data_IF_080058479601
#
_entry.id   IF_080058479601
#
_cell.length_a   1.000
_cell.length_b   1.000
_cell.length_c   1.000
_cell.angle_alpha   90.00
_cell.angle_beta   90.00
_cell.angle_gamma   90.00
#
_symmetry.space_group_name_H-M   'P 1'
#
loop_
_entity.id
_entity.type
_entity.pdbx_description
1 polymer ?
#
# COMPACT_ATOMS: atom_id res chain seq x y z
N UNK A 1 37.67 -10.71 -11.48
CA UNK A 1 37.67 -9.74 -10.58
C UNK A 1 38.30 -8.55 -11.18
N UNK A 2 39.19 -8.36 -12.19
CA UNK A 2 39.49 -7.08 -12.86
C UNK A 2 38.69 -6.99 -14.75
N UNK A 3 38.34 -7.68 -15.00
CA UNK A 3 37.33 -7.90 -16.15
C UNK A 3 36.11 -7.07 -16.22
N UNK A 4 35.55 -8.15 -14.54
CA UNK A 4 34.10 -7.57 -14.54
C UNK A 4 34.29 -5.69 -14.09
N UNK A 5 35.27 -5.32 -13.03
CA UNK A 5 35.01 -4.28 -12.56
C UNK A 5 35.51 -3.02 -13.76
N UNK A 6 36.46 -3.72 -15.03
CA UNK A 6 37.05 -2.78 -16.37
C UNK A 6 35.35 -2.50 -16.91
N UNK A 7 34.58 -3.79 -16.61
CA UNK A 7 33.14 -3.77 -18.15
C UNK A 7 32.23 -3.00 -16.91
N UNK A 8 32.09 -3.00 -15.79
CA UNK A 8 30.79 -2.92 -14.86
C UNK A 8 30.93 -1.45 -14.24
N UNK A 9 32.48 -1.54 -13.87
CA UNK A 9 32.84 -0.63 -12.74
C UNK A 9 32.36 -0.67 -11.32
N UNK A 10 32.14 -1.61 -11.14
CA UNK A 10 31.53 -2.49 -10.16
C UNK A 10 33.37 -2.29 -8.92
N UNK A 11 32.51 -2.09 -7.76
CA UNK A 11 34.11 -2.49 -6.66
C UNK A 11 34.03 -4.00 -6.17
N UNK A 12 34.90 -4.64 -6.26
CA UNK A 12 35.08 -5.70 -5.33
C UNK A 12 36.12 -5.96 -4.96
N UNK A 13 35.59 -6.67 -4.04
CA UNK A 13 36.19 -7.75 -2.81
C UNK A 13 36.55 -9.06 -2.75
N UNK A 14 37.86 -9.52 -3.47
CA UNK A 14 38.48 -10.99 -4.03
C UNK A 14 38.57 -11.05 -2.37
N UNK A 15 38.47 -12.53 -2.07
CA UNK A 15 38.45 -13.30 -1.08
C UNK A 15 39.71 -14.67 -1.65
N UNK A 16 40.80 -15.17 -1.24
CA UNK A 16 41.74 -15.92 -2.05
C UNK A 16 42.46 -16.67 -0.65
N UNK A 17 42.37 -17.83 -0.45
CA UNK A 17 43.09 -18.93 0.35
C UNK A 17 44.79 -18.80 0.26
N UNK A 18 45.42 -18.50 -0.62
CA UNK A 18 47.32 -18.64 -1.25
C UNK A 18 47.44 -16.91 -1.43
N UNK A 19 48.12 -16.97 -0.42
CA UNK A 19 49.02 -15.84 -0.28
C UNK A 19 49.59 -14.84 -1.51
N UNK A 20 50.24 -16.02 -2.41
CA UNK A 20 51.04 -16.06 -3.30
C UNK A 20 50.28 -15.72 -4.88
N UNK A 21 49.03 -16.23 -4.92
CA UNK A 21 48.22 -16.14 -5.36
C UNK A 21 47.55 -14.52 -5.63
N UNK A 22 47.42 -13.98 -4.31
CA UNK A 22 46.68 -13.01 -3.95
C UNK A 22 47.58 -11.90 -4.33
N UNK A 23 49.01 -12.00 -4.10
CA UNK A 23 50.35 -10.77 -3.96
C UNK A 23 50.33 -10.97 -5.42
N UNK A 24 50.04 -11.52 -6.45
CA UNK A 24 50.42 -11.73 -7.74
C UNK A 24 48.80 -10.90 -8.82
N UNK A 25 47.84 -11.16 -7.59
CA UNK A 25 46.90 -11.05 -8.63
C UNK A 25 46.48 -9.17 -8.07
N UNK A 26 47.35 -9.07 -6.70
CA UNK A 26 47.30 -6.97 -6.61
C UNK A 26 48.21 -6.69 -7.88
N UNK A 27 49.30 -6.95 -7.88
CA UNK A 27 50.33 -7.11 -8.44
C UNK A 27 49.77 -6.12 -10.53
N UNK A 28 49.22 -7.47 -10.24
CA UNK A 28 48.43 -7.29 -12.22
C UNK A 28 47.58 -6.33 -11.95
N UNK A 29 46.56 -6.23 -10.51
CA UNK A 29 45.59 -5.15 -11.07
C UNK A 29 46.10 -3.89 -10.62
N UNK A 30 46.84 -3.41 -9.86
CA UNK A 30 47.64 -2.10 -10.11
C UNK A 30 48.29 -2.10 -11.41
N UNK A 31 48.88 -2.57 -12.30
CA UNK A 31 49.40 -2.64 -13.49
C UNK A 31 48.36 -1.88 -14.74
N UNK A 32 47.45 -2.26 -13.93
CA UNK A 32 45.82 -2.13 -15.01
C UNK A 32 44.84 -0.70 -14.46
N UNK A 33 45.97 -0.10 -13.34
CA UNK A 33 44.66 0.91 -12.35
C UNK A 33 43.84 0.47 -12.18
N UNK A 34 43.43 -0.37 -11.60
CA UNK A 34 42.06 -1.05 -11.08
C UNK A 34 42.40 -1.15 -9.38
N UNK A 35 43.26 -0.92 -8.70
CA UNK A 35 43.34 -0.62 -7.61
C UNK A 35 42.57 -0.37 -6.49
N UNK A 36 41.99 0.56 -6.74
CA UNK A 36 40.87 1.74 -6.17
C UNK A 36 39.90 1.09 -6.51
N UNK A 37 39.59 0.30 -7.43
CA UNK A 37 38.13 -0.60 -7.30
C UNK A 37 37.75 -1.98 -7.02
N UNK A 38 39.46 -3.16 -6.98
CA UNK A 38 39.33 -3.97 -6.51
C UNK A 38 40.09 -4.42 -5.46
N UNK A 39 39.45 -4.83 -4.04
CA UNK A 39 40.13 -4.89 -2.78
C UNK A 39 40.58 -6.69 -2.84
N UNK A 40 41.31 -6.80 -1.86
CA UNK A 40 41.83 -8.17 -2.14
C UNK A 40 41.70 -8.76 -0.32
N UNK A 41 41.51 -10.51 -0.34
CA UNK A 41 41.42 -10.51 1.10
C UNK A 41 42.33 -11.53 1.26
N UNK A 42 43.54 -11.96 2.07
CA UNK A 42 43.80 -13.35 2.07
C UNK A 42 43.76 -14.03 3.07
N UNK A 43 42.92 -15.15 3.01
CA UNK A 43 42.80 -16.49 4.20
C UNK A 43 41.57 -17.45 3.72
N UNK A 44 41.30 -18.43 4.65
CA UNK A 44 39.88 -19.13 4.30
C UNK A 44 38.92 -18.46 4.57
N UNK A 45 37.99 -18.34 3.85
CA UNK A 45 36.76 -17.91 3.99
C UNK A 45 35.77 -18.13 5.05
N UNK A 46 35.88 -19.44 5.59
CA UNK A 46 35.58 -19.56 6.90
C UNK A 46 36.47 -19.34 8.09
N UNK A 47 37.28 -19.01 7.90
CA UNK A 47 38.02 -18.12 9.05
C UNK A 47 37.39 -17.36 9.96
N UNK A 48 37.39 -17.31 11.05
CA UNK A 48 36.51 -15.81 11.67
C UNK A 48 37.19 -14.24 11.40
N UNK A 49 38.51 -14.33 10.96
CA UNK A 49 39.29 -13.10 10.37
C UNK A 49 38.45 -12.53 8.79
N UNK A 50 38.72 -13.54 7.90
CA UNK A 50 37.83 -13.84 7.01
C UNK A 50 36.52 -12.72 7.22
N UNK A 51 35.61 -13.68 7.81
CA UNK A 51 33.95 -13.49 8.22
C UNK A 51 34.10 -12.08 8.57
N UNK A 52 34.24 -11.50 9.85
CA UNK A 52 34.76 -10.59 10.42
C UNK A 52 34.60 -8.89 9.24
N UNK A 53 35.85 -9.12 8.14
CA UNK A 53 36.20 -8.34 7.33
C UNK A 53 34.76 -8.75 5.86
N UNK A 54 33.45 -9.80 6.01
CA UNK A 54 33.32 -9.85 4.83
C UNK A 54 31.51 -9.19 6.01
N UNK A 55 31.26 -7.96 6.10
CA UNK A 55 30.44 -6.91 6.73
C UNK A 55 29.03 -7.80 6.05
N UNK A 56 28.36 -7.84 7.58
CA UNK A 56 26.60 -8.05 6.68
C UNK A 56 26.03 -6.89 6.03
N UNK A 57 25.04 -7.21 4.96
CA UNK A 57 24.64 -6.44 4.02
C UNK A 57 25.34 -5.13 3.62
N UNK A 58 26.94 -6.10 3.21
CA UNK A 58 27.97 -5.20 2.54
C UNK A 58 27.41 -5.25 0.69
N UNK A 59 27.43 -6.36 0.52
CA UNK A 59 27.67 -6.44 -1.31
C UNK A 59 26.07 -6.60 -1.59
N UNK A 60 25.70 -5.94 -2.76
CA UNK A 60 24.99 -6.09 -3.77
C UNK A 60 24.78 -7.88 -4.53
N UNK A 61 26.37 -7.97 -4.61
CA UNK A 61 26.17 -10.09 -5.36
C UNK A 61 27.40 -10.51 -4.85
N UNK A 62 27.37 -11.54 -5.06
CA UNK A 62 28.33 -12.70 -4.79
C UNK A 62 29.03 -13.20 -5.84
N UNK A 63 29.82 -13.55 -6.67
CA UNK A 63 30.38 -14.62 -7.89
C UNK A 63 31.27 -15.46 -7.37
N UNK A 64 31.06 -16.60 -7.82
CA UNK A 64 32.02 -17.96 -7.45
C UNK A 64 32.25 -18.55 -8.82
N UNK A 65 33.87 -18.95 -8.89
CA UNK A 65 34.09 -19.72 -10.31
C UNK A 65 35.09 -20.20 -9.83
N UNK A 66 34.11 -22.37 -9.78
CA UNK A 66 34.96 -23.14 -9.62
C UNK A 66 36.01 -22.82 -8.01
N UNK A 67 35.26 -22.54 -7.08
CA UNK A 67 35.71 -22.68 -5.93
C UNK A 67 35.30 -22.90 -4.64
N UNK A 68 33.71 -23.35 -5.13
CA UNK A 68 33.18 -23.74 -4.30
C UNK A 68 33.28 -25.40 -3.89
N UNK A 69 33.79 -26.10 -4.91
CA UNK A 69 33.91 -27.55 -5.14
C UNK A 69 34.90 -27.75 -3.92
N UNK A 70 35.89 -26.81 -3.55
CA UNK A 70 37.35 -27.19 -2.46
C UNK A 70 36.58 -26.86 -1.13
N UNK A 71 35.45 -26.46 -1.17
CA UNK A 71 34.85 -25.86 0.17
C UNK A 71 34.10 -26.83 0.82
N UNK A 72 34.37 -27.62 1.92
CA UNK A 72 33.23 -28.71 2.38
C UNK A 72 32.44 -28.15 3.00
N UNK A 73 32.28 -27.52 3.90
CA UNK A 73 31.20 -27.04 4.41
C UNK A 73 30.41 -25.69 3.43
N UNK A 74 29.54 -26.86 2.92
CA UNK A 74 28.41 -25.89 2.10
C UNK A 74 27.66 -25.07 2.96
N UNK A 75 26.95 -25.48 3.98
CA UNK A 75 25.74 -24.92 4.66
C UNK A 75 26.72 -23.60 5.07
N UNK A 76 28.09 -23.61 5.77
CA UNK A 76 28.63 -22.80 6.24
C UNK A 76 28.82 -21.46 5.18
N UNK A 77 29.64 -22.01 4.21
CA UNK A 77 29.97 -21.11 3.29
C UNK A 77 28.61 -20.10 3.02
N UNK A 78 27.56 -20.73 2.48
CA UNK A 78 26.41 -20.14 1.96
C UNK A 78 25.91 -19.08 3.22
N UNK A 79 25.79 -19.21 4.27
CA UNK A 79 25.62 -18.86 5.26
C UNK A 79 26.37 -17.35 5.51
N UNK A 80 28.20 -17.48 5.50
CA UNK A 80 28.84 -16.14 5.09
C UNK A 80 28.18 -15.40 3.86
N UNK A 81 27.87 -15.85 2.83
CA UNK A 81 27.25 -15.61 1.60
C UNK A 81 26.07 -14.66 1.83
N UNK A 82 25.28 -15.47 2.51
CA UNK A 82 23.88 -14.88 2.93
C UNK A 82 23.87 -13.44 3.99
N UNK A 83 24.51 -13.57 4.80
CA UNK A 83 24.73 -12.64 5.52
C UNK A 83 25.47 -11.45 5.27
N UNK A 84 26.35 -11.82 4.25
CA UNK A 84 26.93 -11.01 3.82
C UNK A 84 26.31 -9.81 2.40
N UNK A 85 25.59 -10.72 1.62
CA UNK A 85 24.48 -9.73 0.84
C UNK A 85 23.44 -8.85 1.51
N UNK A 86 23.16 -8.20 0.72
CA UNK A 86 21.93 -6.91 0.81
C UNK A 86 20.41 -7.54 0.55
N UNK A 87 19.70 -7.34 1.33
CA UNK A 87 18.35 -7.35 0.78
C UNK A 87 18.38 -7.47 -1.11
N UNK A 88 17.56 -8.58 -0.97
CA UNK A 88 18.14 -8.69 -2.48
C UNK A 88 18.57 -8.33 -3.30
N UNK A 89 20.18 -8.55 -2.77
CA UNK A 89 21.51 -9.41 -3.36
C UNK A 89 21.45 -10.81 -3.88
N UNK A 90 22.11 -10.73 -4.91
CA UNK A 90 22.37 -12.22 -6.03
C UNK A 90 23.50 -12.65 -5.65
N UNK A 91 23.56 -14.25 -5.82
CA UNK A 91 24.60 -14.92 -5.47
C UNK A 91 24.87 -16.02 -7.00
N UNK A 92 25.63 -15.67 -7.51
CA UNK A 92 26.03 -16.77 -8.92
C UNK A 92 27.18 -17.56 -8.63
N UNK A 93 27.00 -18.85 -8.93
CA UNK A 93 28.52 -19.72 -8.57
C UNK A 93 28.20 -20.46 -9.80
N UNK A 94 29.39 -20.85 -10.90
CA UNK A 94 29.85 -21.93 -11.45
C UNK A 94 30.59 -23.16 -10.73
N UNK A 95 30.08 -24.15 -10.74
CA UNK A 95 30.86 -25.22 -9.67
C UNK A 95 30.54 -26.48 -10.95
N UNK A 96 31.38 -27.70 -10.07
CA UNK A 96 31.21 -29.30 -10.02
C UNK A 96 30.03 -29.39 -9.61
N UNK A 97 29.44 -30.43 -10.32
CA UNK A 97 28.17 -31.21 -9.65
C UNK A 97 28.37 -32.91 -9.73
N UNK A 98 27.93 -33.61 -8.94
CA UNK A 98 27.57 -34.90 -9.01
C UNK A 98 26.46 -34.88 -9.97
N UNK A 99 26.36 -35.74 -11.02
CA UNK A 99 25.19 -36.48 -11.67
C UNK A 99 24.59 -37.50 -11.51
N UNK A 100 25.16 -38.06 -10.34
CA UNK A 100 24.95 -39.85 -9.81
C UNK A 100 25.54 -39.92 -8.54
N UNK A 101 25.48 -41.26 -8.18
CA UNK A 101 26.67 -41.32 -7.03
C UNK A 101 28.34 -42.40 -7.47
N UNK A 102 28.72 -41.39 -6.66
CA UNK A 102 30.14 -41.43 -6.82
C UNK A 102 30.61 -42.91 -6.43
N UNK A 103 31.27 -43.23 -7.08
CA UNK A 103 32.07 -44.59 -6.89
C UNK A 103 33.40 -43.78 -5.55
N UNK A 104 33.62 -44.99 -5.03
CA UNK A 104 35.02 -45.14 -4.43
C UNK A 104 36.04 -44.16 -5.24
N UNK A 105 36.29 -44.91 -6.12
CA UNK A 105 37.40 -44.61 -6.92
C UNK A 105 37.15 -43.07 -7.48
N UNK A 106 36.47 -42.79 -8.26
CA UNK A 106 35.76 -41.08 -8.50
C UNK A 106 36.43 -40.02 -7.65
N UNK A 107 35.43 -40.39 -6.12
CA UNK A 107 35.38 -40.32 -5.02
C UNK A 107 37.48 -39.49 -3.99
N UNK A 108 38.46 -40.62 -4.61
CA UNK A 108 39.36 -40.77 -4.07
C UNK A 108 40.27 -39.75 -5.41
N UNK A 109 39.64 -39.86 -6.35
CA UNK A 109 40.68 -39.16 -7.84
C UNK A 109 39.76 -37.57 -7.84
N UNK A 110 38.98 -37.39 -7.16
CA UNK A 110 37.95 -35.77 -6.94
C UNK A 110 38.82 -35.73 -5.72
N UNK A 111 38.98 -36.03 -4.31
CA UNK A 111 39.90 -35.75 -3.63
C UNK A 111 41.59 -35.51 -3.24
N UNK A 112 42.17 -36.46 -4.46
CA UNK A 112 43.79 -36.65 -4.64
C UNK A 112 43.76 -35.56 -6.02
N UNK A 113 43.19 -35.35 -7.02
CA UNK A 113 43.74 -34.35 -8.10
C UNK A 113 42.88 -33.27 -8.22
N UNK A 114 41.48 -33.07 -7.86
CA UNK A 114 40.82 -31.90 -7.58
C UNK A 114 40.46 -31.31 -6.58
N UNK A 115 41.17 -31.79 -4.98
CA UNK A 115 41.10 -31.17 -3.98
C UNK A 115 39.56 -30.71 -3.65
N UNK A 116 38.61 -32.11 -3.93
CA UNK A 116 37.77 -31.47 -3.91
C UNK A 116 36.77 -32.86 -2.77
N UNK A 117 36.79 -32.68 -1.27
CA UNK A 117 36.45 -34.07 -0.26
C UNK A 117 34.97 -33.65 -0.36
N UNK A 118 34.26 -33.25 -0.97
CA UNK A 118 32.61 -33.27 -0.85
C UNK A 118 31.93 -32.56 -2.49
N UNK A 119 31.68 -33.26 -3.18
CA UNK A 119 30.34 -32.89 -4.26
C UNK A 119 29.25 -33.31 -4.22
N UNK A 120 28.11 -32.15 -3.95
CA UNK A 120 27.13 -32.49 -4.22
C UNK A 120 26.43 -32.57 -5.45
N UNK A 121 25.14 -33.00 -5.52
CA UNK A 121 24.25 -33.44 -6.76
C UNK A 121 23.16 -31.45 -6.76
N UNK A 122 22.71 -31.50 -7.72
CA UNK A 122 22.31 -30.29 -7.87
C UNK A 122 21.14 -30.11 -6.70
N UNK A 123 20.07 -30.98 -6.41
CA UNK A 123 19.59 -31.39 -5.70
C UNK A 123 19.75 -31.55 -4.05
N UNK A 124 20.84 -31.55 -3.63
CA UNK A 124 21.29 -31.30 -2.41
C UNK A 124 22.25 -30.20 -2.45
N UNK A 125 22.72 -28.97 -3.61
CA UNK A 125 22.88 -27.90 -3.67
C UNK A 125 22.09 -27.31 -3.08
N UNK A 126 20.56 -27.27 -3.97
CA UNK A 126 19.57 -26.57 -3.96
C UNK A 126 19.35 -26.77 -2.11
N UNK A 127 19.26 -27.75 -1.79
CA UNK A 127 19.01 -28.14 0.17
C UNK A 127 20.20 -27.25 0.50
N UNK A 128 20.72 -27.10 0.37
CA UNK A 128 22.10 -26.32 0.96
C UNK A 128 21.27 -24.77 0.91
N UNK A 129 21.03 -23.94 -0.40
CA UNK A 129 20.38 -23.08 -0.31
C UNK A 129 19.49 -22.69 0.09
N UNK A 130 18.17 -23.37 0.27
CA UNK A 130 17.29 -23.34 0.59
C UNK A 130 17.14 -22.86 2.72
N UNK A 131 17.84 -24.14 2.79
CA UNK A 131 18.13 -24.24 4.53
C UNK A 131 18.94 -23.11 5.08
N UNK A 132 19.39 -22.39 3.90
CA UNK A 132 19.90 -20.63 5.02
C UNK A 132 19.24 -19.56 4.65
N UNK A 133 18.38 -19.63 4.29
CA UNK A 133 17.06 -18.85 3.33
C UNK A 133 17.38 -17.84 2.21
N UNK A 134 18.13 -18.74 1.22
CA UNK A 134 18.04 -18.05 -0.35
C UNK A 134 16.78 -18.47 -1.12
N UNK A 135 16.04 -17.77 -1.50
CA UNK A 135 14.85 -17.73 -2.54
C UNK A 135 15.75 -17.94 -3.97
N UNK A 136 14.38 -18.16 -5.01
CA UNK A 136 14.10 -17.72 -6.40
C UNK A 136 15.98 -19.00 -7.25
N UNK A 137 16.00 -19.82 -6.41
CA UNK A 137 17.24 -20.58 -6.70
C UNK A 137 17.05 -21.30 -8.73
N UNK A 138 18.21 -21.03 -9.32
CA UNK A 138 18.00 -21.34 -10.56
C UNK A 138 19.48 -22.07 -10.91
N UNK A 139 19.26 -23.84 -11.31
CA UNK A 139 20.31 -23.93 -11.65
C UNK A 139 20.30 -23.93 -13.30
N UNK A 140 21.12 -24.23 -13.95
CA UNK A 140 21.64 -24.24 -15.55
C UNK A 140 22.62 -24.97 -15.45
N UNK A 141 22.34 -26.01 -16.24
CA UNK A 141 22.91 -27.34 -16.71
C UNK A 141 24.13 -27.20 -17.47
N UNK A 142 25.98 -26.73 -17.35
CA UNK A 142 26.77 -26.53 -18.41
C UNK A 142 27.59 -27.79 -18.54
N UNK A 143 27.44 -29.25 -18.15
CA UNK A 143 27.82 -30.15 -18.11
C UNK A 143 28.08 -30.72 -20.04
N UNK A 144 27.22 -30.53 -20.62
CA UNK A 144 27.51 -31.00 -22.11
C UNK A 144 28.53 -30.26 -23.04
N UNK A 145 29.02 -28.62 -22.28
CA UNK A 145 29.40 -27.48 -22.67
C UNK A 145 30.87 -27.49 -22.09
N UNK A 146 30.81 -28.01 -20.88
CA UNK A 146 32.27 -28.58 -19.93
C UNK A 146 32.87 -29.80 -20.43
N UNK A 147 32.17 -30.83 -20.83
CA UNK A 147 32.51 -31.96 -21.21
C UNK A 147 33.42 -32.08 -22.16
N UNK A 148 32.98 -31.17 -23.87
CA UNK A 148 33.50 -30.69 -25.03
C UNK A 148 34.73 -29.72 -24.26
N UNK A 149 34.88 -29.04 -23.70
CA UNK A 149 35.66 -28.08 -23.50
C UNK A 149 36.85 -29.00 -22.59
N UNK A 150 36.37 -29.17 -21.46
CA UNK A 150 37.91 -30.58 -21.03
C UNK A 150 38.82 -31.37 -22.13
N UNK A 151 38.17 -32.39 -22.73
CA UNK A 151 38.47 -32.96 -23.70
C UNK A 151 39.14 -32.13 -24.97
N UNK A 152 38.56 -31.37 -25.34
CA UNK A 152 39.02 -30.08 -26.13
C UNK A 152 40.82 -29.85 -25.47
N UNK A 153 40.45 -29.63 -24.42
CA UNK A 153 41.54 -28.48 -23.89
C UNK A 153 42.99 -29.79 -23.40
N UNK A 154 42.45 -31.09 -23.09
CA UNK A 154 43.57 -31.90 -22.95
C UNK A 154 44.11 -32.44 -24.14
N UNK A 155 43.50 -32.10 -25.21
CA UNK A 155 43.94 -32.53 -26.90
C UNK A 155 44.52 -31.85 -26.79
N UNK A 156 44.26 -30.33 -26.54
CA UNK A 156 45.17 -29.14 -27.55
C UNK A 156 46.48 -29.12 -26.80
N UNK A 157 46.20 -29.62 -25.43
CA UNK A 157 47.68 -29.56 -24.51
C UNK A 157 48.37 -30.26 -25.19
N UNK A 158 48.39 -31.72 -25.11
CA UNK A 158 48.92 -33.14 -25.92
C UNK A 158 49.65 -32.34 -27.34
N UNK A 159 49.03 -31.43 -28.10
CA UNK A 159 49.47 -31.35 -29.43
C UNK A 159 50.52 -30.12 -28.71
N UNK A 160 51.16 -29.32 -27.94
CA UNK A 160 51.44 -28.57 -27.70
C UNK A 160 52.93 -29.05 -26.47
N UNK A 161 53.12 -30.56 -26.95
CA UNK A 161 54.22 -30.94 -26.24
C UNK A 161 55.44 -30.38 -25.90
N UNK A 162 55.72 -29.82 -26.75
CA UNK A 162 56.71 -29.43 -27.31
C UNK A 162 57.80 -27.72 -27.01
N UNK A 163 56.58 -27.15 -27.28
CA UNK A 163 56.58 -26.01 -26.56
C UNK A 163 55.99 -25.60 -24.90
N UNK A 164 55.72 -27.01 -24.73
CA UNK A 164 54.93 -26.72 -23.24
C UNK A 164 56.35 -27.08 -22.18
N UNK A 165 57.14 -28.71 -22.80
CA UNK A 165 58.20 -28.93 -22.46
C UNK A 165 59.29 -27.67 -21.95
N UNK A 166 59.22 -26.56 -23.64
CA UNK A 166 60.41 -26.13 -23.41
C UNK A 166 60.72 -25.02 -22.38
N UNK A 167 58.97 -24.37 -22.27
CA UNK A 167 58.43 -23.48 -21.14
C UNK A 167 58.68 -23.70 -19.91
N UNK A 168 58.22 -25.19 -19.19
CA UNK A 168 57.72 -25.48 -18.24
C UNK A 168 58.67 -26.47 -17.26
N UNK A 169 59.85 -27.22 -17.97
CA UNK A 169 60.04 -28.11 -17.91
C UNK A 169 59.37 -29.67 -18.16
N UNK A 170 60.06 -30.85 -18.26
CA UNK A 170 59.28 -32.36 -18.08
C UNK A 170 58.60 -32.57 -16.99
N UNK A 171 58.80 -32.63 -16.10
CA UNK A 171 57.97 -32.38 -14.83
C UNK A 171 56.96 -32.43 -14.76
N UNK A 172 56.76 -30.94 -15.18
CA UNK A 172 56.02 -29.58 -15.14
C UNK A 172 54.55 -30.27 -15.90
N UNK A 173 54.87 -30.44 -17.11
CA UNK A 173 54.71 -31.03 -18.03
C UNK A 173 53.47 -31.81 -17.92
N UNK A 174 54.13 -33.04 -17.49
CA UNK A 174 53.54 -34.64 -17.47
C UNK A 174 52.58 -34.07 -15.78
N UNK A 175 52.98 -33.71 -15.10
CA UNK A 175 51.85 -33.36 -13.68
C UNK A 175 50.94 -32.63 -14.21
N UNK A 176 51.13 -31.55 -15.43
CA UNK A 176 49.66 -30.94 -16.26
C UNK A 176 48.74 -31.48 -16.86
N UNK A 177 49.52 -32.74 -17.82
CA UNK A 177 48.83 -33.81 -18.59
C UNK A 177 48.02 -34.82 -18.04
N UNK A 178 49.04 -35.28 -16.92
CA UNK A 178 48.01 -35.84 -15.90
C UNK A 178 46.51 -35.46 -15.18
N UNK A 179 47.09 -34.37 -14.82
CA UNK A 179 45.68 -33.39 -14.72
C UNK A 179 44.56 -33.13 -15.43
N UNK A 180 45.37 -32.81 -16.57
CA UNK A 180 44.22 -32.61 -17.55
C UNK A 180 43.19 -33.93 -18.31
N UNK A 181 44.16 -34.69 -18.39
CA UNK A 181 43.77 -36.09 -18.21
C UNK A 181 42.31 -36.69 -17.32
N UNK A 182 42.76 -37.12 -16.60
CA UNK A 182 41.90 -37.24 -14.87
C UNK A 182 40.46 -36.20 -15.14
N UNK A 183 40.57 -34.64 -15.36
CA UNK A 183 39.67 -33.76 -15.76
C UNK A 183 38.75 -34.18 -16.49
N UNK A 184 39.48 -34.03 -18.29
CA UNK A 184 38.86 -35.21 -19.11
C UNK A 184 37.98 -36.23 -18.92
N UNK A 185 38.95 -37.38 -18.28
CA UNK A 185 38.27 -38.65 -18.25
C UNK A 185 37.10 -38.62 -17.00
N UNK A 186 36.98 -37.53 -15.88
CA UNK A 186 35.58 -37.58 -15.02
C UNK A 186 34.55 -36.92 -15.53
N UNK A 187 34.92 -36.44 -16.53
CA UNK A 187 33.32 -35.41 -17.20
C UNK A 187 33.38 -36.42 -18.24
N UNK A 188 34.16 -37.42 -18.95
CA UNK A 188 33.52 -38.53 -19.91
C UNK A 188 33.10 -39.38 -19.20
N UNK A 189 33.14 -39.55 -18.15
CA UNK A 189 32.42 -40.86 -17.45
C UNK A 189 30.91 -40.31 -16.90
N UNK A 190 30.59 -39.46 -17.27
CA UNK A 190 28.97 -38.55 -16.91
C UNK A 190 28.72 -38.64 -15.28
N UNK A 191 29.75 -39.26 -14.46
CA UNK A 191 29.57 -39.15 -12.92
C UNK A 191 29.81 -37.51 -12.59
N UNK A 192 30.33 -36.99 -13.31
CA UNK A 192 30.45 -35.17 -12.52
C UNK A 192 29.91 -34.33 -13.50
N UNK A 193 29.30 -32.93 -13.50
CA UNK A 193 28.59 -32.48 -14.57
C UNK A 193 29.10 -30.88 -13.72
N UNK A 194 28.96 -30.23 -14.70
CA UNK A 194 28.84 -28.64 -14.36
C UNK A 194 27.60 -28.01 -14.35
N UNK A 195 27.43 -26.61 -13.07
CA UNK A 195 26.31 -26.12 -12.80
C UNK A 195 26.68 -24.92 -13.04
N UNK A 196 26.07 -23.49 -13.34
CA UNK A 196 25.77 -22.48 -13.04
C UNK A 196 24.71 -22.51 -12.33
N UNK A 197 24.59 -21.61 -10.96
CA UNK A 197 23.76 -21.59 -10.12
C UNK A 197 23.94 -20.09 -9.57
N UNK A 198 22.62 -19.82 -9.58
CA UNK A 198 21.89 -18.32 -9.52
C UNK A 198 21.02 -18.50 -8.32
N UNK A 199 21.27 -17.60 -7.06
CA UNK A 199 19.79 -17.77 -6.24
C UNK A 199 19.72 -16.28 -5.16
N UNK A 200 19.12 -15.77 -4.81
CA UNK A 200 18.58 -14.14 -4.53
C UNK A 200 18.41 -14.32 -2.70
N UNK A 201 19.15 -13.24 -2.00
CA UNK A 201 17.86 -13.12 -0.39
C UNK A 201 17.07 -11.85 -0.78
N UNK A 202 15.96 -12.73 -0.31
CA UNK A 202 14.75 -12.33 0.08
C UNK A 202 14.97 -11.12 0.80
N UNK A 203 13.73 -10.06 0.38
CA UNK A 203 13.85 -9.05 0.91
C UNK A 203 12.57 -9.23 2.59
N UNK A 204 12.79 -8.65 3.67
CA UNK A 204 12.00 -9.15 4.88
C UNK A 204 10.92 -7.78 4.44
N UNK A 205 9.83 -8.43 4.91
CA UNK A 205 8.84 -7.29 4.75
C UNK A 205 8.55 -6.52 5.85
N UNK A 206 8.79 -5.26 5.95
CA UNK A 206 8.78 -4.19 7.17
C UNK A 206 7.57 -4.10 7.56
N UNK A 207 6.82 -4.80 8.55
CA UNK A 207 5.77 -4.26 9.72
C UNK A 207 6.04 -3.04 10.56
N UNK A 208 5.26 -1.79 10.11
CA UNK A 208 5.76 -1.08 10.87
C UNK A 208 4.33 -1.06 11.84
N UNK A 209 4.64 -1.05 13.29
CA UNK A 209 4.09 -0.81 14.68
C UNK A 209 3.78 0.86 14.67
N UNK A 210 2.19 0.88 14.35
CA UNK A 210 1.57 1.97 14.96
C UNK A 210 1.26 2.27 15.67
N UNK A 211 2.22 3.57 16.95
CA UNK A 211 1.50 3.63 18.40
C UNK A 211 0.01 3.12 18.72
N UNK A 212 -0.54 3.33 19.82
CA UNK A 212 -1.65 2.68 19.60
C UNK A 212 -2.28 4.04 19.94
N UNK A 213 -1.36 5.14 20.82
CA UNK A 213 -1.63 6.52 20.87
C UNK A 213 -2.29 7.37 19.99
N UNK A 214 -1.83 6.58 18.28
CA UNK A 214 -2.61 6.80 17.02
C UNK A 214 -3.51 7.09 17.07
N UNK A 215 -4.44 6.29 17.54
CA UNK A 215 -5.91 6.19 16.94
C UNK A 215 -6.58 6.82 18.45
N UNK A 216 -5.88 7.20 19.37
CA UNK A 216 -6.98 7.47 21.41
C UNK A 216 -7.15 9.14 20.72
N UNK A 217 -5.94 9.95 19.98
CA UNK A 217 -6.77 11.29 20.28
C UNK A 217 -7.75 11.94 19.28
N UNK A 218 -8.63 12.11 20.28
CA UNK A 218 -9.83 13.49 19.34
C UNK A 218 -9.77 14.63 19.60
N UNK A 219 -10.21 15.40 18.67
CA UNK A 219 -10.68 16.33 17.88
C UNK A 219 -12.02 17.01 18.47
N UNK A 220 -12.15 18.21 19.40
CA UNK A 220 -13.58 18.82 19.27
C UNK A 220 -13.97 19.16 17.65
N UNK A 221 -15.25 18.75 17.38
CA UNK A 221 -15.96 19.44 16.21
C UNK A 221 -17.11 19.75 16.29
N UNK A 222 -17.32 20.63 15.70
CA UNK A 222 -18.41 21.72 15.81
C UNK A 222 -19.35 21.75 14.42
N UNK A 223 -20.44 20.86 14.01
CA UNK A 223 -20.94 21.46 12.64
C UNK A 223 -22.38 21.92 12.55
N UNK A 224 -22.82 22.18 11.83
CA UNK A 224 -24.29 22.98 11.70
C UNK A 224 -24.52 22.96 10.01
N UNK A 225 -25.71 21.87 9.65
CA UNK A 225 -25.68 21.40 8.16
C UNK A 225 -27.40 21.81 7.84
N UNK A 226 -27.54 22.37 7.05
CA UNK A 226 -28.98 22.93 6.43
C UNK A 226 -28.91 22.45 5.38
N UNK A 227 -30.43 21.35 4.81
CA UNK A 227 -30.29 21.43 3.36
C UNK A 227 -31.88 22.06 3.10
N UNK A 228 -32.50 22.80 2.00
CA UNK A 228 -33.35 23.51 1.46
C UNK A 228 -34.18 23.04 0.18
N UNK A 229 -35.25 22.04 0.44
CA UNK A 229 -35.80 22.18 -0.65
C UNK A 229 -36.95 22.85 -1.09
N UNK A 230 -36.77 23.66 -2.31
CA UNK A 230 -37.17 24.56 -2.75
C UNK A 230 -38.89 23.79 -3.60
N UNK A 231 -39.89 25.05 -3.58
CA UNK A 231 -40.90 24.60 -4.58
C UNK A 231 -40.69 24.83 -5.88
N UNK A 232 -39.67 24.68 -6.54
CA UNK A 232 -39.28 24.51 -7.80
C UNK A 232 -38.65 23.26 -8.51
N UNK A 233 -38.29 22.75 -7.06
CA UNK A 233 -37.46 21.62 -6.93
C UNK A 233 -36.36 21.95 -6.81
N UNK A 234 -35.58 23.14 -6.70
CA UNK A 234 -33.90 22.94 -6.00
C UNK A 234 -33.64 22.59 -5.16
N UNK A 235 -32.71 22.46 -4.62
CA UNK A 235 -31.46 22.37 -3.55
C UNK A 235 -30.95 22.87 -2.93
N UNK A 236 -30.96 24.06 -1.80
CA UNK A 236 -30.08 24.96 -1.27
C UNK A 236 -29.53 24.12 0.04
N UNK A 237 -27.68 23.58 0.01
CA UNK A 237 -27.70 23.15 1.03
C UNK A 237 -26.47 24.09 1.75
N UNK A 238 -26.16 24.37 2.70
CA UNK A 238 -25.93 24.79 3.49
C UNK A 238 -24.83 24.39 4.91
N UNK A 239 -23.57 24.83 5.06
CA UNK A 239 -22.93 24.19 6.09
C UNK A 239 -21.79 25.08 6.70
N UNK A 240 -21.94 25.21 8.36
CA UNK A 240 -20.71 25.73 9.16
C UNK A 240 -20.07 24.49 9.91
N UNK A 241 -19.00 24.60 10.03
CA UNK A 241 -17.94 23.49 10.34
C UNK A 241 -16.59 24.00 10.97
N UNK A 242 -16.51 23.66 11.75
CA UNK A 242 -15.38 24.01 12.76
C UNK A 242 -14.78 22.88 13.41
N UNK A 243 -13.54 22.92 13.63
CA UNK A 243 -12.57 21.31 14.26
C UNK A 243 -11.95 22.93 15.50
N UNK A 244 -10.51 22.16 16.01
CA UNK A 244 -9.70 22.79 16.23
C UNK A 244 -8.58 23.49 15.51
N UNK A 245 -8.64 23.04 13.68
CA UNK A 245 -7.95 24.20 13.26
C UNK A 245 -8.53 24.37 12.09
N UNK A 246 -9.54 23.80 11.78
CA UNK A 246 -10.09 24.99 11.13
C UNK A 246 -11.63 25.49 11.34
N UNK A 247 -11.76 26.79 10.62
CA UNK A 247 -13.11 27.11 10.57
C UNK A 247 -13.90 27.31 8.86
N UNK A 248 -14.76 26.53 8.90
CA UNK A 248 -15.32 26.38 7.08
C UNK A 248 -16.30 26.61 6.96
N UNK A 249 -17.04 27.45 5.83
CA UNK A 249 -18.14 28.02 5.74
C UNK A 249 -18.50 27.49 4.22
N UNK A 250 -19.81 26.72 3.86
CA UNK A 250 -19.88 26.20 2.02
C UNK A 250 -21.39 26.24 2.16
N UNK A 251 -21.96 26.99 1.14
CA UNK A 251 -23.17 26.91 0.55
C UNK A 251 -23.19 26.57 -1.11
N UNK A 252 -24.28 25.34 -1.32
CA UNK A 252 -24.08 25.37 -2.70
C UNK A 252 -25.80 25.25 -3.06
N UNK A 253 -26.02 25.63 -3.86
CA UNK A 253 -27.47 25.62 -5.03
C UNK A 253 -27.13 24.58 -6.21
N UNK A 254 -28.20 23.90 -6.44
CA UNK A 254 -28.42 22.95 -7.42
C UNK A 254 -29.84 23.14 -7.24
N UNK A 255 -30.44 22.95 -9.07
CA UNK A 255 -31.93 22.39 -9.81
C UNK A 255 -31.36 21.37 -10.36
N UNK A 256 -33.07 21.14 -11.06
CA UNK A 256 -33.06 19.68 -10.87
C UNK A 256 -32.95 19.52 -12.43
N UNK A 257 -32.63 20.35 -13.39
CA UNK A 257 -31.79 20.84 -14.79
C UNK A 257 -30.81 20.59 -14.67
N UNK A 258 -29.93 20.22 -14.02
CA UNK A 258 -28.19 20.46 -13.97
C UNK A 258 -28.02 21.77 -14.00
N UNK A 259 -28.38 22.48 -13.44
CA UNK A 259 -27.30 23.99 -13.24
C UNK A 259 -27.25 23.83 -11.76
N UNK A 260 -26.01 24.28 -11.35
CA UNK A 260 -25.09 24.61 -10.24
C UNK A 260 -24.85 25.61 -9.60
N UNK A 261 -24.88 26.37 -8.38
CA UNK A 261 -23.55 27.53 -8.48
C UNK A 261 -23.24 26.83 -7.02
N UNK A 262 -21.61 27.39 -6.82
CA UNK A 262 -21.00 27.53 -5.38
C UNK A 262 -21.72 28.68 -4.88
N UNK A 263 -22.00 29.17 -3.72
CA UNK A 263 -22.54 30.15 -3.58
C UNK A 263 -21.08 31.08 -2.39
N UNK A 264 -20.46 29.91 -1.82
CA UNK A 264 -19.64 30.14 -1.14
C UNK A 264 -18.63 28.85 -0.33
N UNK A 265 -17.81 28.79 -0.41
CA UNK A 265 -16.14 27.36 -0.10
C UNK A 265 -15.35 27.90 0.68
N UNK A 266 -15.31 28.48 2.00
CA UNK A 266 -14.00 29.29 2.58
C UNK A 266 -13.56 28.87 4.02
N UNK A 267 -12.55 29.02 4.55
CA UNK A 267 -11.61 28.67 5.63
C UNK A 267 -11.26 30.11 5.97
N UNK A 268 -11.21 31.46 5.53
CA UNK A 268 -10.89 32.75 6.07
C UNK A 268 -10.94 33.13 7.17
N UNK A 269 -10.19 33.32 8.26
CA UNK A 269 -11.01 33.98 9.33
C UNK A 269 -11.55 35.37 9.58
N UNK A 270 -12.51 35.72 8.38
CA UNK A 270 -13.30 36.86 8.49
C UNK A 270 -14.29 36.54 10.00
N UNK A 271 -15.21 37.84 10.31
CA UNK A 271 -16.43 37.73 11.29
C UNK A 271 -17.62 36.52 10.71
N UNK A 272 -17.34 35.72 11.13
CA UNK A 272 -18.98 34.60 10.40
C UNK A 272 -19.85 35.49 9.85
N UNK A 273 -20.30 36.74 10.38
CA UNK A 273 -21.66 37.21 10.04
C UNK A 273 -21.16 37.91 8.37
N UNK A 274 -20.20 37.68 8.15
CA UNK A 274 -19.62 38.69 6.91
C UNK A 274 -20.57 37.62 5.18
N UNK A 275 -19.99 35.77 6.07
CA UNK A 275 -19.94 34.92 4.96
C UNK A 275 -21.43 34.12 5.10
N UNK A 276 -21.62 33.41 6.02
CA UNK A 276 -23.19 33.09 6.53
C UNK A 276 -23.15 33.57 7.82
N UNK A 277 -24.10 34.51 8.11
CA UNK A 277 -25.05 34.57 9.50
C UNK A 277 -26.22 33.32 9.78
N UNK A 278 -25.99 33.18 10.99
CA UNK A 278 -27.13 32.28 11.25
C UNK A 278 -27.74 33.19 13.13
N UNK A 279 -29.02 33.46 13.06
CA UNK A 279 -29.73 33.82 13.71
C UNK A 279 -30.78 32.95 14.50
N UNK A 280 -30.64 32.38 15.15
CA UNK A 280 -32.12 31.38 15.89
C UNK A 280 -32.37 31.19 17.11
N UNK A 281 -33.32 30.81 17.91
CA UNK A 281 -34.36 30.42 18.63
C UNK A 281 -34.67 28.56 18.46
N UNK A 282 -35.00 28.30 19.46
CA UNK A 282 -34.98 26.66 19.53
C UNK A 282 -36.75 26.55 18.60
N UNK A 283 -37.37 27.52 17.86
CA UNK A 283 -38.83 27.44 17.66
C UNK A 283 -38.05 28.11 16.44
N UNK A 284 -37.55 29.24 15.43
CA UNK A 284 -37.26 30.04 14.38
C UNK A 284 -36.00 30.59 14.03
N UNK A 285 -35.26 30.99 12.83
CA UNK A 285 -34.31 31.41 12.33
C UNK A 285 -34.63 31.89 11.60
N UNK A 286 -32.98 32.95 10.98
CA UNK A 286 -32.91 33.42 9.96
C UNK A 286 -31.44 32.99 9.61
N UNK A 287 -30.78 32.70 8.02
CA UNK A 287 -29.89 32.40 8.12
C UNK A 287 -29.70 33.61 6.41
N UNK A 288 -28.73 34.36 6.64
CA UNK A 288 -28.56 35.22 5.63
C UNK A 288 -26.79 35.00 4.82
N UNK A 289 -26.96 34.71 3.63
CA UNK A 289 -25.78 35.44 2.66
C UNK A 289 -25.48 36.43 1.63
N UNK A 290 -24.80 37.17 2.74
CA UNK A 290 -24.70 38.55 2.05
C UNK A 290 -24.44 38.40 0.50
N UNK A 291 -23.30 37.72 0.02
CA UNK A 291 -22.50 37.97 -1.12
C UNK A 291 -23.42 37.14 -2.35
N UNK A 292 -24.17 36.48 -1.34
CA UNK A 292 -25.30 35.71 -2.46
C UNK A 292 -26.76 36.42 -2.89
N UNK A 293 -27.01 37.66 -1.85
CA UNK A 293 -28.16 38.06 -1.84
C UNK A 293 -29.32 37.26 -1.61
N UNK A 294 -29.36 36.41 -0.50
CA UNK A 294 -30.25 35.49 -0.02
C UNK A 294 -30.55 35.71 1.44
N UNK A 295 -31.21 35.23 1.76
CA UNK A 295 -32.53 35.13 2.94
C UNK A 295 -33.14 34.79 3.31
N UNK A 296 -33.02 33.13 4.24
CA UNK A 296 -33.96 32.06 4.65
C UNK A 296 -34.52 32.25 6.15
N UNK A 297 -35.80 32.56 6.21
CA UNK A 297 -36.78 32.13 7.62
C UNK A 297 -37.30 31.39 7.43
N UNK A 298 -37.17 30.33 8.80
CA UNK A 298 -37.65 29.18 8.83
C UNK A 298 -38.12 28.61 10.12
N UNK A 299 -39.00 27.85 10.62
CA UNK A 299 -39.58 27.85 11.65
C UNK A 299 -39.88 26.26 11.82
N UNK A 300 -39.02 25.70 12.84
CA UNK A 300 -39.13 24.26 13.79
C UNK A 300 -40.23 23.72 13.89
N UNK A 301 -40.54 22.79 12.70
CA UNK A 301 -41.81 21.66 12.91
C UNK A 301 -41.55 20.76 13.78
N UNK A 302 -40.21 20.35 13.61
CA UNK A 302 -39.75 19.00 14.27
C UNK A 302 -38.33 18.41 14.49
N UNK A 303 -38.44 18.12 15.60
CA UNK A 303 -36.61 18.14 16.69
C UNK A 303 -37.07 16.72 17.18
N UNK A 304 -35.34 16.02 16.84
CA UNK A 304 -34.98 15.01 17.59
C UNK A 304 -33.49 14.71 18.31
N UNK A 305 -33.63 14.07 19.34
CA UNK A 305 -32.34 14.25 19.68
C UNK A 305 -31.29 13.07 19.85
N UNK A 306 -30.13 13.07 19.71
CA UNK A 306 -30.02 11.50 20.49
C UNK A 306 -28.37 11.44 20.20
N UNK A 307 -27.85 10.24 21.11
CA UNK A 307 -26.62 10.35 21.23
C UNK A 307 -25.29 9.48 19.87
N UNK A 308 -24.02 9.74 19.93
CA UNK A 308 -23.52 8.99 19.12
C UNK A 308 -22.44 7.98 19.55
N UNK A 309 -22.28 6.65 19.88
CA UNK A 309 -21.44 5.80 20.12
C UNK A 309 -19.76 6.67 20.52
N UNK A 310 -19.48 7.05 19.43
CA UNK A 310 -18.24 7.34 19.05
C UNK A 310 -17.89 8.95 20.15
N UNK A 311 -18.43 9.52 20.35
CA UNK A 311 -18.33 10.65 21.06
C UNK A 311 -18.55 10.99 22.16
N UNK A 312 -17.46 11.18 22.67
CA UNK A 312 -16.21 11.05 24.14
C UNK A 312 -17.42 11.22 25.80
N UNK A 313 -18.49 12.53 25.19
CA UNK A 313 -18.87 13.14 25.97
C UNK A 313 -20.29 13.08 26.12
N UNK A 314 -21.15 11.98 25.37
CA UNK A 314 -22.25 11.84 25.15
C UNK A 314 -23.40 12.96 24.82
N UNK A 315 -22.63 13.83 24.04
CA UNK A 315 -23.51 14.78 23.76
C UNK A 315 -24.75 14.60 22.27
N UNK A 316 -25.77 15.39 22.79
CA UNK A 316 -26.54 14.44 21.78
C UNK A 316 -26.39 14.86 20.47
N UNK A 317 -26.74 14.93 19.21
CA UNK A 317 -26.38 15.21 17.58
C UNK A 317 -28.15 15.53 17.17
N UNK A 318 -28.51 17.32 17.26
CA UNK A 318 -30.28 17.35 16.97
C UNK A 318 -30.15 16.89 15.35
N UNK A 319 -31.17 16.83 15.08
CA UNK A 319 -32.18 16.40 13.88
C UNK A 319 -33.26 17.14 13.73
N UNK A 320 -33.17 18.33 13.00
CA UNK A 320 -34.12 19.09 12.67
C UNK A 320 -35.01 19.04 11.42
N UNK A 321 -35.72 17.71 11.58
CA UNK A 321 -35.68 16.88 10.23
C UNK A 321 -37.02 17.26 9.33
N UNK A 322 -37.68 18.74 9.58
CA UNK A 322 -39.06 19.58 8.80
C UNK A 322 -38.05 20.88 9.51
N UNK A 323 -37.66 21.61 8.64
CA UNK A 323 -38.23 23.01 9.14
C UNK A 323 -39.25 23.68 7.81
N UNK A 324 -39.98 24.39 8.23
CA UNK A 324 -41.14 25.96 7.39
C UNK A 324 -40.10 26.75 6.83
N UNK A 325 -39.89 26.91 5.48
CA UNK A 325 -38.87 27.73 5.31
C UNK A 325 -39.54 29.07 4.03
N UNK A 326 -38.87 30.10 4.54
CA UNK A 326 -39.28 31.12 3.04
C UNK A 326 -37.96 31.39 2.36
N UNK A 327 -37.67 31.60 1.50
CA UNK A 327 -36.38 31.50 0.47
C UNK A 327 -36.54 32.92 0.25
N UNK A 328 -35.81 33.94 0.28
CA UNK A 328 -35.58 35.00 -0.46
C UNK A 328 -34.30 35.18 -1.44
N UNK A 329 -34.28 35.26 -2.61
CA UNK A 329 -33.17 35.43 -3.18
C UNK A 329 -33.65 36.62 -4.40
N UNK A 330 -32.86 37.80 -4.23
CA UNK A 330 -32.69 39.07 -4.99
C UNK A 330 -34.36 39.38 -5.21
N UNK A 331 -35.18 39.26 -6.00
CA UNK A 331 -36.53 40.09 -5.91
C UNK A 331 -37.50 38.48 -6.07
N UNK A 332 -37.17 37.05 -5.67
CA UNK A 332 -37.73 36.41 -5.53
C UNK A 332 -37.64 35.42 -4.26
N UNK A 333 -39.17 35.50 -3.87
CA UNK A 333 -39.86 34.79 -2.86
C UNK A 333 -39.93 33.16 -3.03
N UNK A 334 -39.66 32.70 -2.16
CA UNK A 334 -40.28 30.68 -2.56
C UNK A 334 -40.18 29.96 -1.13
N UNK A 335 -41.41 29.22 -0.98
CA UNK A 335 -40.95 28.33 0.00
C UNK A 335 -40.45 26.92 0.13
N UNK A 336 -39.97 26.78 0.55
CA UNK A 336 -38.66 25.24 1.02
C UNK A 336 -39.18 24.47 2.37
N UNK A 337 -39.36 23.09 2.05
CA UNK A 337 -38.84 22.08 3.15
C UNK A 337 -37.64 22.31 3.46
N UNK A 338 -37.22 22.53 4.94
CA UNK A 338 -35.62 22.44 5.19
C UNK A 338 -35.12 21.05 6.48
N UNK A 339 -34.37 20.64 6.50
CA UNK A 339 -33.78 20.10 7.02
C UNK A 339 -32.26 20.64 7.92
N UNK A 340 -32.34 20.64 9.44
CA UNK A 340 -31.01 21.05 10.04
C UNK A 340 -30.52 19.44 10.61
N UNK A 341 -29.27 19.64 10.72
CA UNK A 341 -28.25 18.98 11.94
C UNK A 341 -27.33 19.65 12.29
N UNK A 342 -26.85 19.57 13.52
CA UNK A 342 -26.26 19.77 14.81
C UNK A 342 -25.33 18.82 15.38
N UNK A 343 -24.49 19.28 15.13
CA UNK A 343 -23.66 18.25 16.33
C UNK A 343 -22.29 18.60 17.05
N UNK A 344 -22.52 18.83 18.09
CA UNK A 344 -21.09 19.28 18.97
C UNK A 344 -20.49 18.10 19.39
N UNK A 345 -19.27 17.56 19.50
CA UNK A 345 -18.29 16.07 20.13
C UNK A 345 -17.06 16.53 19.40
N UNK A 346 -15.78 15.43 20.91
CA UNK A 346 -14.88 14.83 20.56
C UNK A 346 -14.86 13.68 19.87
N UNK A 347 -14.49 13.87 18.41
CA UNK A 347 -14.41 12.84 17.34
C UNK A 347 -12.78 12.58 16.93
N UNK A 348 -12.67 10.76 16.88
CA UNK A 348 -11.87 10.33 16.73
C UNK A 348 -10.79 11.37 14.99
N UNK A 349 -9.19 11.04 15.23
CA UNK A 349 -8.94 11.84 14.10
C UNK A 349 -9.25 11.34 12.83
N UNK A 350 -9.66 9.77 12.67
CA UNK A 350 -10.09 9.38 11.18
C UNK A 350 -11.23 9.37 11.14
N UNK A 351 -11.90 9.68 10.30
CA UNK A 351 -13.56 9.57 10.18
C UNK A 351 -14.35 9.27 8.62
N UNK A 352 -15.15 9.20 8.36
CA UNK A 352 -15.70 8.64 7.36
C UNK A 352 -17.96 8.81 7.67
N UNK A 353 -18.07 9.10 7.38
CA UNK A 353 -19.91 9.00 6.71
C UNK A 353 -20.30 8.97 5.36
N UNK A 354 -21.35 8.46 5.48
CA UNK A 354 -22.38 8.40 4.26
C UNK A 354 -24.02 8.92 4.96
N UNK A 355 -24.14 10.38 4.42
CA UNK A 355 -25.29 11.07 5.13
C UNK A 355 -26.10 11.35 3.72
N UNK A 356 -27.52 10.59 3.86
CA UNK A 356 -28.89 11.22 3.42
C UNK A 356 -29.58 11.93 3.72
N UNK A 357 -30.65 12.99 2.84
CA UNK A 357 -31.72 13.28 3.43
C UNK A 357 -32.17 13.42 1.96
N UNK A 358 -33.65 12.73 2.30
CA UNK A 358 -34.68 12.42 0.90
C UNK A 358 -36.19 13.28 1.56
N UNK A 359 -36.78 13.98 0.34
CA UNK A 359 -37.67 14.26 0.75
C UNK A 359 -38.46 13.93 -0.60
N UNK A 360 -39.67 13.88 0.27
CA UNK A 360 -40.82 12.83 -0.71
C UNK A 360 -42.42 13.81 -0.36
N UNK A 361 -42.95 14.70 -1.45
CA UNK A 361 -44.10 15.59 -0.62
C UNK A 361 -45.18 15.27 -0.71
N UNK A 362 -45.49 14.07 -1.25
CA UNK A 362 -46.94 13.62 -0.54
C UNK A 362 -46.27 11.96 0.45
N UNK A 363 -45.42 12.13 1.19
CA UNK A 363 -45.34 10.92 1.62
C UNK A 363 -44.30 11.11 2.50
N UNK A 364 -43.99 11.90 2.78
CA UNK A 364 -42.47 12.27 4.62
C UNK A 364 -40.93 12.63 3.93
N UNK A 365 -40.37 12.61 5.02
CA UNK A 365 -38.92 12.80 4.81
C UNK A 365 -38.16 11.55 5.49
N UNK A 366 -36.79 11.25 4.95
CA UNK A 366 -36.37 10.51 5.47
C UNK A 366 -34.67 10.78 5.40
N UNK A 367 -33.86 10.11 6.74
CA UNK A 367 -32.23 10.45 6.98
C UNK A 367 -32.16 9.28 7.56
N UNK A 368 -30.97 9.07 6.84
CA UNK A 368 -30.38 7.79 7.17
C UNK A 368 -28.62 8.33 7.22
N UNK A 369 -27.86 7.39 7.92
CA UNK A 369 -26.81 7.27 7.97
C UNK A 369 -25.89 6.37 8.13
N UNK A 370 -24.76 6.12 7.38
CA UNK A 370 -23.83 5.08 7.72
C UNK A 370 -21.99 5.47 7.37
N UNK A 371 -21.43 5.57 9.50
CA UNK A 371 -20.60 6.30 9.60
C UNK A 371 -19.52 5.35 10.36
N UNK A 372 -18.08 5.96 9.95
CA UNK A 372 -17.31 5.08 10.60
C UNK A 372 -16.02 6.26 11.25
N UNK A 373 -16.15 6.14 12.50
CA UNK A 373 -15.31 7.57 13.60
C UNK A 373 -14.73 6.24 14.70
N UNK A 374 -13.36 6.48 13.72
CA UNK A 374 -12.24 5.94 14.32
C UNK A 374 -12.16 4.32 14.23
N UNK A 375 -12.04 3.39 15.22
CA UNK A 375 -12.98 1.58 15.30
C UNK A 375 -14.67 1.56 15.39
N UNK A 376 -15.40 2.89 15.54
CA UNK A 376 -16.76 2.60 15.97
C UNK A 376 -17.49 2.75 14.62
N UNK A 377 -18.49 1.56 14.60
CA UNK A 377 -19.32 1.81 13.36
C UNK A 377 -20.62 2.50 13.68
N UNK A 378 -21.11 3.42 13.35
CA UNK A 378 -22.57 4.02 13.41
C UNK A 378 -23.56 4.01 12.40
N UNK A 379 -24.56 3.30 12.60
CA UNK A 379 -25.72 3.73 11.69
C UNK A 379 -26.93 3.82 12.14
N UNK A 380 -27.78 4.58 10.92
CA UNK A 380 -29.34 4.26 11.21
C UNK A 380 -30.08 4.63 10.14
N UNK A 381 -31.38 4.47 10.07
CA UNK A 381 -32.63 5.16 8.98
C UNK A 381 -33.57 5.59 9.81
N UNK A 382 -33.95 6.67 9.59
CA UNK A 382 -35.21 7.34 10.08
C UNK A 382 -35.93 7.61 9.00
N UNK A 383 -37.38 7.29 9.36
CA UNK A 383 -38.57 8.75 8.06
C UNK A 383 -39.59 9.23 9.30
N UNK A 384 -39.91 10.40 9.12
CA UNK A 384 -41.00 11.06 9.51
C UNK A 384 -42.40 11.17 8.40
N UNK A 385 -43.05 10.60 8.30
CA UNK A 385 -44.17 10.83 7.51
C UNK A 385 -45.12 11.59 7.94
N UNK A 386 -45.16 12.44 6.39
CA UNK A 386 -46.29 13.43 6.43
C UNK A 386 -47.81 13.63 6.34
N UNK A 387 -48.93 12.41 6.37
CA UNK A 387 -50.07 11.62 6.43
C UNK A 387 -50.61 12.23 7.52
N UNK A 388 -49.85 11.93 8.77
CA UNK A 388 -50.48 12.23 10.56
C UNK A 388 -50.52 13.16 11.06
N UNK A 389 -51.51 13.95 11.79
CA UNK A 389 -51.64 15.14 12.24
C UNK A 389 -50.30 14.44 14.08
N UNK A 390 -49.26 15.75 13.93
CA UNK A 390 -48.80 16.43 15.20
C UNK A 390 -48.22 15.22 16.02
N UNK A 391 -48.45 14.01 16.22
CA UNK A 391 -48.19 13.21 16.98
C UNK A 391 -47.15 11.78 16.78
N UNK A 392 -46.96 12.25 15.60
CA UNK A 392 -46.74 10.66 15.21
C UNK A 392 -45.08 10.25 14.33
N UNK A 393 -44.49 9.64 15.12
CA UNK A 393 -44.19 8.45 15.03
C UNK A 393 -42.83 8.32 14.02
N UNK A 394 -41.67 9.32 14.91
CA UNK A 394 -40.12 8.72 14.12
C UNK A 394 -40.02 7.34 14.28
N UNK A 395 -40.04 6.68 12.66
CA UNK A 395 -39.69 5.29 12.53
C UNK A 395 -38.54 5.03 12.59
N UNK A 396 -38.18 4.19 13.63
CA UNK A 396 -36.57 3.70 13.66
C UNK A 396 -36.09 2.87 12.82
N UNK A 397 -35.58 2.32 11.76
CA UNK A 397 -34.88 1.36 11.04
C UNK A 397 -34.48 0.56 11.95
N UNK A 398 -34.78 -0.46 11.99
CA UNK A 398 -33.70 -1.65 12.90
C UNK A 398 -32.98 -1.93 11.18
N UNK A 399 -32.01 -3.25 11.64
CA UNK A 399 -30.90 -3.65 10.38
C UNK A 399 -30.27 -2.66 8.92
N UNK A 400 -30.25 -1.40 9.62
CA UNK A 400 -29.76 -0.38 8.38
C UNK A 400 -28.50 -0.57 8.20
N UNK A 401 -28.44 -0.45 6.75
CA UNK A 401 -27.07 0.00 5.78
C UNK A 401 -27.27 0.55 5.03
N UNK A 402 -26.48 1.08 3.93
CA UNK A 402 -25.83 1.78 2.82
C UNK A 402 -25.72 0.61 1.53
N UNK A 403 -25.71 0.80 0.35
CA UNK A 403 -25.08 0.92 -0.40
C UNK A 403 -25.18 1.90 -1.35
N UNK A 404 -24.39 2.16 -2.41
CA UNK A 404 -23.79 3.13 -3.33
C UNK A 404 -24.78 3.97 -3.67
N UNK A 405 -25.54 3.23 -3.97
CA UNK A 405 -27.26 3.42 -4.69
C UNK A 405 -28.18 3.54 -3.76
N UNK A 406 -28.17 2.85 -2.79
CA UNK A 406 -29.37 2.76 -1.75
C UNK A 406 -29.06 2.81 -0.31
N UNK A 407 -30.35 3.20 0.44
CA UNK A 407 -29.75 2.90 1.58
C UNK A 407 -31.46 1.86 1.96
N UNK A 408 -31.10 1.41 3.05
CA UNK A 408 -31.82 0.45 3.45
C UNK A 408 -32.47 0.31 4.98
N UNK A 409 -34.00 -0.07 5.65
CA UNK A 409 -34.02 -0.55 6.89
C UNK A 409 -35.13 -1.51 7.21
N UNK A 410 -35.47 -2.00 8.19
CA UNK A 410 -36.53 -2.67 8.38
C UNK A 410 -37.57 -1.57 9.21
N UNK A 411 -38.45 -1.50 9.04
CA UNK A 411 -39.08 -0.67 10.37
C UNK A 411 -40.62 -2.15 10.62
N UNK A 412 -40.60 -2.02 12.22
CA UNK A 412 -41.21 -3.13 11.78
C UNK A 412 -41.46 -3.81 11.20
N UNK A 413 -42.44 -4.78 10.47
CA UNK A 413 -42.34 -5.85 9.86
C UNK A 413 -42.47 -5.62 8.54
N UNK A 414 -42.11 -4.39 7.62
CA UNK A 414 -41.58 -4.32 6.30
C UNK A 414 -40.12 -3.34 6.29
N UNK A 415 -40.08 -3.60 4.92
CA UNK A 415 -38.69 -3.53 4.51
C UNK A 415 -38.66 -2.20 3.48
N UNK A 416 -38.20 -0.94 3.61
CA UNK A 416 -38.15 0.19 3.80
C UNK A 416 -36.95 0.53 2.82
N UNK A 417 -36.89 0.55 0.84
CA UNK A 417 -35.73 0.40 0.10
C UNK A 417 -35.70 2.34 -0.28
N UNK A 418 -34.76 3.11 0.05
CA UNK A 418 -34.65 4.17 -0.28
C UNK A 418 -33.54 4.11 -1.49
N UNK A 419 -33.73 4.36 -2.61
CA UNK A 419 -33.07 4.06 -3.76
C UNK A 419 -33.18 5.78 -4.43
N UNK A 420 -31.43 5.63 -4.65
CA UNK A 420 -31.39 7.09 -5.86
C UNK A 420 -30.60 6.46 -7.12
N UNK A 421 -30.79 7.06 -8.00
CA UNK A 421 -30.51 7.08 -9.76
C UNK A 421 -29.38 7.34 -9.82
N UNK A 422 -28.48 6.12 -10.37
CA UNK A 422 -27.30 6.60 -10.87
C UNK A 422 -26.92 7.72 -10.85
N UNK A 423 -27.54 8.95 -12.26
CA UNK A 423 -27.29 9.96 -12.54
C UNK A 423 -27.78 10.82 -11.36
N UNK A 424 -27.18 11.83 -11.09
CA UNK A 424 -27.09 12.75 -10.60
C UNK A 424 -27.91 13.97 -11.17
N UNK A 425 -28.45 15.23 -10.84
CA UNK A 425 -28.75 16.49 -11.02
C UNK A 425 -27.14 17.56 -10.85
N UNK A 426 -26.78 17.20 -9.58
CA UNK A 426 -25.15 17.53 -10.55
C UNK A 426 -24.36 17.36 -8.52
N UNK A 427 -23.34 17.82 -8.60
CA UNK A 427 -22.27 17.37 -7.86
C UNK A 427 -21.43 18.61 -7.28
N UNK A 428 -21.46 18.65 -6.18
CA UNK A 428 -20.84 19.79 -5.21
C UNK A 428 -19.46 18.88 -4.57
N UNK A 429 -18.18 19.36 -4.48
CA UNK A 429 -17.31 18.65 -3.53
C UNK A 429 -16.31 19.66 -3.27
N UNK A 430 -15.77 19.52 -1.82
CA UNK A 430 -14.27 20.43 -1.14
C UNK A 430 -13.02 19.72 -0.52
N UNK A 431 -12.31 20.04 -0.82
CA UNK A 431 -11.60 19.46 0.47
C UNK A 431 -11.38 20.32 1.67
N UNK A 432 -11.70 19.87 2.91
CA UNK A 432 -11.28 20.41 4.16
C UNK A 432 -10.16 20.48 4.50
N UNK A 433 -9.01 20.85 4.68
CA UNK A 433 -7.98 20.90 4.92
C UNK A 433 -7.25 22.52 6.04
N UNK A 434 -6.20 22.29 6.48
CA UNK A 434 -6.00 23.31 7.65
C UNK A 434 -4.41 23.44 6.65
N UNK A 435 -3.49 24.65 7.30
CA UNK A 435 -2.21 25.03 7.31
C UNK A 435 -1.53 24.81 8.61
N UNK A 436 -0.68 23.88 9.05
CA UNK A 436 0.10 22.84 7.68
C UNK A 436 -0.89 21.53 7.95
N UNK A 437 -0.87 20.85 6.37
CA UNK A 437 -1.34 19.93 6.64
C UNK A 437 -2.21 18.69 7.40
N UNK A 438 -2.54 18.68 8.53
CA UNK A 438 -2.62 17.90 9.09
C UNK A 438 -4.14 17.08 9.58
N UNK A 439 -5.09 18.38 8.71
CA UNK A 439 -6.51 17.41 8.52
C UNK A 439 -6.47 17.73 7.12
N UNK A 440 -7.18 17.08 5.92
CA UNK A 440 -7.33 16.48 5.10
C UNK A 440 -9.14 15.63 4.98
N UNK A 441 -9.36 16.36 4.67
CA UNK A 441 -11.31 15.49 4.72
C UNK A 441 -11.81 15.79 3.45
N UNK A 442 -12.21 14.86 2.31
CA UNK A 442 -13.20 15.39 1.16
C UNK A 442 -14.58 14.97 1.73
N UNK A 443 -15.11 16.37 1.45
CA UNK A 443 -16.50 16.50 1.36
C UNK A 443 -17.23 16.82 0.18
N UNK A 444 -18.17 15.99 -0.28
CA UNK A 444 -19.00 15.75 -1.43
C UNK A 444 -20.66 15.89 -1.16
N UNK A 445 -21.13 16.66 -1.68
CA UNK A 445 -22.62 16.83 -1.84
C UNK A 445 -23.12 16.63 -3.55
N UNK A 446 -24.17 15.27 -3.22
CA UNK A 446 -24.69 14.98 -4.45
C UNK A 446 -26.33 15.12 -4.62
N UNK A 447 -26.76 16.23 -5.37
CA UNK A 447 -28.25 16.35 -5.27
C UNK A 447 -28.92 15.64 -6.48
N UNK A 448 -29.65 14.46 -6.14
CA UNK A 448 -30.28 13.85 -7.24
C UNK A 448 -31.62 13.16 -7.05
N UNK A 449 -32.23 12.31 -8.11
CA UNK A 449 -33.85 11.72 -7.91
C UNK A 449 -33.80 10.29 -6.21
N UNK A 450 -34.95 10.85 -6.18
CA UNK A 450 -35.18 9.62 -4.65
C UNK A 450 -36.40 8.75 -5.08
N UNK A 451 -36.26 7.29 -4.80
CA UNK A 451 -37.74 6.67 -4.66
C UNK A 451 -37.77 5.67 -3.54
N UNK A 452 -39.24 5.78 -2.54
CA UNK A 452 -39.03 5.52 -1.70
C UNK A 452 -39.70 3.82 -2.31
N UNK A 453 -39.61 2.55 -1.57
CA UNK A 453 -39.97 1.06 -2.05
C UNK A 453 -40.40 0.69 -0.36
N UNK A 454 -41.28 0.01 -0.91
CA UNK A 454 -41.55 -0.67 0.62
C UNK A 454 -42.47 -1.82 0.55
N UNK A 455 -41.35 -2.62 0.70
CA UNK A 455 -41.91 -4.35 0.60
C UNK A 455 -42.07 -4.70 -1.28
N UNK A 456 -40.92 -4.22 -1.73
CA UNK A 456 -40.48 -3.99 -2.89
C UNK A 456 -41.29 -3.39 -3.80
N UNK A 457 -42.50 -2.24 -3.57
CA UNK A 457 -43.50 -1.51 -3.85
C UNK A 457 -42.88 -0.22 -3.95
N UNK A 458 -43.00 0.38 -5.19
CA UNK A 458 -42.72 2.03 -5.26
C UNK A 458 -43.87 2.53 -4.76
N UNK A 459 -43.99 3.21 -3.47
CA UNK A 459 -44.25 4.32 -2.76
C UNK A 459 -44.51 5.39 -2.94
N UNK A 460 -43.32 5.76 -3.35
CA UNK A 460 -42.99 7.54 -3.55
C UNK A 460 -41.92 7.91 -4.08
N UNK A 461 -41.89 8.90 -5.01
CA UNK A 461 -40.67 9.93 -5.70
C UNK A 461 -40.43 11.15 -5.30
N UNK A 462 -39.25 11.54 -5.30
CA UNK A 462 -38.60 12.49 -4.42
C UNK A 462 -37.26 12.92 -5.01
N UNK A 463 -36.59 13.16 -4.18
CA UNK A 463 -35.61 14.35 -4.27
C UNK A 463 -34.25 13.79 -3.37
N UNK A 464 -33.33 13.54 -3.20
CA UNK A 464 -32.64 13.49 -2.16
C UNK A 464 -31.14 14.25 -2.24
N UNK A 465 -30.46 15.15 -1.19
CA UNK A 465 -29.46 15.15 -0.96
C UNK A 465 -28.40 14.01 -0.47
N UNK A 466 -27.40 13.60 -0.77
CA UNK A 466 -26.36 12.54 -0.41
C UNK A 466 -25.18 13.14 -0.32
N UNK A 467 -24.79 13.33 0.72
CA UNK A 467 -23.29 13.48 1.59
C UNK A 467 -22.21 12.66 1.90
N UNK A 468 -21.22 12.55 1.50
CA UNK A 468 -20.00 11.73 1.97
C UNK A 468 -18.65 12.84 2.58
N UNK A 469 -18.25 12.32 3.14
CA UNK A 469 -17.01 12.78 3.64
C UNK A 469 -16.31 11.83 4.75
N UNK A 470 -15.01 11.87 3.68
CA UNK A 470 -13.92 11.06 4.41
C UNK A 470 -12.22 11.35 4.75
N UNK A 471 -12.11 10.57 5.38
CA UNK A 471 -10.25 11.69 6.14
C UNK A 471 -10.20 11.50 7.01
N UNK A 472 -8.89 12.67 7.35
CA UNK A 472 -8.91 13.22 8.88
C UNK A 472 -9.57 14.01 9.53
N UNK A 473 -9.09 14.67 10.52
CA UNK A 473 -9.88 15.75 11.89
C UNK A 473 -8.68 15.69 12.52
N UNK A 474 -8.34 17.43 12.83
CA UNK A 474 -7.45 17.76 13.90
C UNK A 474 -7.78 19.05 14.21
#
# INVERSE_FOLDING_TARGET
ARYISYKTECHIQCVELRKSFNEIAQELTQRVGLDKRIQYLTGNILSPQVIDALLPGSFDSIISFLSFLHIENRDKILEICFSSLKENGLIYIEDYVANDTLTPEVQTTLEEVVQSSYLPTRETYRNHFERVGFADICFIDLTTGWKRWVKERYQKFLQSKEESIKLVGEDVYEHRRQFYQTISDLFQSGKIGGSSIVAKKPCVPKIHQVPDTYFASVTPVYSEQYHFFLEDGSLLALRYFKTGTIEHYSAWWSDTKGYSLELINTSEHRRSNQHISIQKNDQTGTICLPEANLEIQFQVAAEFTWAVPAEKNHRAVIHQPKLLCTVYTGDRTQKAIGYCKIYQGDYPKFWGYHFVHAFFPDYGIVWSAEATFGQEKYNYFKLLNSSETEKQILLNGEDSYHRQTSAHARIENKIYHLKFDTKTFDTWSSILRNQPLTMESKLCLEYRPAILEIDDQEVAKGICLKEFCFGTIT
#
